data_IF_748167303205
#
_entry.id   IF_748167303205
#
_cell.length_a   1.000
_cell.length_b   1.000
_cell.length_c   1.000
_cell.angle_alpha   90.00
_cell.angle_beta   90.00
_cell.angle_gamma   90.00
#
_symmetry.space_group_name_H-M   'P 1'
#
loop_
_entity.id
_entity.type
_entity.pdbx_description
1 polymer ?
#
# COMPACT_ATOMS: atom_id res chain seq x y z
N UNK A 1 -15.10 -24.68 23.62
CA UNK A 1 -14.26 -24.00 22.33
C UNK A 1 -14.61 -25.02 21.28
N UNK A 2 -15.84 -25.06 20.29
CA UNK A 2 -16.30 -25.80 19.48
C UNK A 2 -15.12 -25.53 17.69
N UNK A 3 -14.71 -26.39 17.29
CA UNK A 3 -13.91 -26.20 16.34
C UNK A 3 -14.76 -26.01 15.23
N UNK A 4 -14.22 -24.54 14.30
CA UNK A 4 -14.50 -24.17 13.14
C UNK A 4 -14.85 -25.27 12.75
N UNK A 5 -16.54 -25.40 12.22
CA UNK A 5 -16.50 -26.17 10.72
C UNK A 5 -15.83 -25.87 9.65
N UNK A 6 -15.70 -26.73 8.57
CA UNK A 6 -14.90 -26.47 7.51
C UNK A 6 -15.40 -25.78 6.77
N UNK A 7 -16.66 -25.14 6.70
CA UNK A 7 -16.80 -24.51 6.17
C UNK A 7 -17.08 -22.83 6.22
N UNK A 8 -16.80 -22.75 7.42
CA UNK A 8 -16.35 -21.24 8.04
C UNK A 8 -15.22 -21.13 7.89
N UNK A 9 -13.66 -22.29 7.91
CA UNK A 9 -12.96 -22.02 7.61
C UNK A 9 -12.26 -21.28 6.14
N UNK A 10 -12.87 -22.20 5.34
CA UNK A 10 -13.26 -21.80 4.00
C UNK A 10 -13.39 -19.96 3.68
N UNK A 11 -14.88 -19.70 4.35
CA UNK A 11 -15.11 -18.47 4.12
C UNK A 11 -13.97 -17.15 4.52
N UNK A 12 -13.35 -17.62 5.90
CA UNK A 12 -12.69 -16.86 6.83
C UNK A 12 -10.81 -17.27 5.77
N UNK A 13 -10.76 -18.16 5.19
CA UNK A 13 -9.67 -17.65 4.03
C UNK A 13 -9.78 -17.00 2.71
N UNK A 14 -11.08 -17.05 2.00
CA UNK A 14 -11.81 -16.17 0.74
C UNK A 14 -11.48 -15.03 1.63
N UNK A 15 -11.62 -14.49 3.06
CA UNK A 15 -11.71 -12.84 3.06
C UNK A 15 -10.44 -12.75 3.55
N UNK A 16 -9.80 -13.25 4.03
CA UNK A 16 -8.03 -13.44 4.40
C UNK A 16 -7.09 -12.72 3.27
N UNK A 17 -7.63 -13.73 2.06
CA UNK A 17 -6.91 -13.62 0.72
C UNK A 17 -7.46 -11.97 0.28
N UNK A 18 -8.87 -12.14 0.21
CA UNK A 18 -9.15 -11.09 -0.02
C UNK A 18 -8.45 -9.36 0.31
N UNK A 19 -8.30 -9.57 1.90
CA UNK A 19 -7.53 -8.62 1.91
C UNK A 19 -6.39 -8.43 2.29
N UNK A 20 -5.72 -9.48 2.01
CA UNK A 20 -4.40 -9.63 1.77
C UNK A 20 -4.23 -8.56 0.37
N UNK A 21 -4.90 -8.97 -0.88
CA UNK A 21 -4.49 -8.58 -2.04
C UNK A 21 -5.33 -7.10 -1.82
N UNK A 22 -6.16 -6.32 -0.96
CA UNK A 22 -6.84 -4.90 -1.13
C UNK A 22 -5.76 -4.10 0.02
N UNK A 23 -4.91 -4.82 0.85
CA UNK A 23 -3.53 -4.39 1.56
C UNK A 23 -2.72 -4.13 0.47
N UNK A 24 -2.10 -5.26 -0.43
CA UNK A 24 -0.94 -4.89 -1.48
C UNK A 24 -1.61 -3.50 -2.56
N UNK A 25 -2.73 -3.89 -3.01
CA UNK A 25 -3.00 -2.73 -3.92
C UNK A 25 -3.45 -1.84 -3.02
N UNK A 26 -3.59 -1.34 -2.05
CA UNK A 26 -3.51 0.11 -1.12
C UNK A 26 -2.34 0.68 -0.79
N UNK A 27 -0.78 -0.57 -0.54
CA UNK A 27 0.18 -0.05 -0.43
C UNK A 27 1.25 0.01 -1.91
N UNK A 28 0.80 -0.26 -3.11
CA UNK A 28 1.35 0.09 -4.51
C UNK A 28 0.70 1.28 -4.80
N UNK A 29 -0.66 1.69 -4.12
CA UNK A 29 -1.20 2.97 -4.46
C UNK A 29 -0.24 4.24 -3.70
N UNK A 30 -0.20 4.12 -2.70
CA UNK A 30 1.00 4.81 -1.63
C UNK A 30 2.17 4.89 -2.29
N UNK A 31 2.82 3.86 -2.63
CA UNK A 31 4.18 3.71 -3.74
C UNK A 31 3.87 5.13 -4.63
N UNK A 32 2.73 4.81 -6.04
CA UNK A 32 2.61 5.91 -6.79
C UNK A 32 2.53 7.14 -6.46
N UNK A 33 1.50 7.85 -5.06
CA UNK A 33 1.38 8.58 -4.69
C UNK A 33 2.73 9.23 -3.68
N UNK A 34 3.90 8.71 -3.44
CA UNK A 34 4.85 9.35 -2.84
C UNK A 34 5.67 9.15 -3.96
N UNK A 35 5.87 8.73 -5.09
CA UNK A 35 6.57 8.90 -6.46
C UNK A 35 5.78 10.60 -7.00
N UNK A 36 4.98 10.42 -7.17
CA UNK A 36 3.70 11.62 -7.74
C UNK A 36 4.17 13.07 -7.13
N UNK A 37 4.24 13.07 -5.97
CA UNK A 37 4.41 14.35 -4.61
C UNK A 37 5.86 14.56 -5.04
N UNK A 38 6.46 13.58 -4.92
CA UNK A 38 7.51 13.58 -4.95
C UNK A 38 7.99 14.78 -6.51
N UNK A 39 7.72 14.00 -7.43
CA UNK A 39 8.09 14.97 -9.18
C UNK A 39 6.84 16.01 -8.92
N UNK A 40 6.04 16.24 -8.00
CA UNK A 40 5.48 17.85 -8.16
C UNK A 40 5.92 18.69 -8.12
N UNK A 41 6.90 18.27 -6.80
CA UNK A 41 7.45 19.16 -5.70
C UNK A 41 9.05 19.47 -6.36
N UNK A 42 9.24 18.16 -7.41
CA UNK A 42 10.54 18.61 -8.19
C UNK A 42 10.04 19.84 -9.52
N UNK A 43 9.03 19.58 -10.31
CA UNK A 43 8.85 20.08 -11.21
C UNK A 43 8.39 21.35 -10.83
N UNK A 44 7.99 21.81 -9.93
CA UNK A 44 7.46 23.37 -9.08
C UNK A 44 9.28 23.89 -8.98
N UNK A 45 10.02 23.56 -8.66
CA UNK A 45 11.38 23.91 -8.19
C UNK A 45 12.19 24.24 -10.02
N UNK A 46 11.75 23.47 -10.31
CA UNK A 46 12.45 23.76 -12.14
C UNK A 46 11.52 25.25 -12.43
N UNK A 47 10.39 25.78 -12.31
CA UNK A 47 9.77 27.03 -12.17
C UNK A 47 8.95 26.37 -13.87
N UNK A 48 8.60 24.88 -13.16
CA UNK A 48 7.51 24.25 -14.72
C UNK A 48 6.18 24.97 -13.93
N UNK A 49 6.18 25.09 -12.91
CA UNK A 49 4.75 25.27 -12.32
C UNK A 49 4.44 27.28 -12.24
N UNK A 50 3.70 27.79 -12.69
CA UNK A 50 3.16 29.19 -13.03
C UNK A 50 2.45 29.75 -11.44
N UNK A 51 3.30 28.95 -10.29
CA UNK A 51 2.67 29.11 -9.07
C UNK A 51 3.33 30.44 -8.19
N UNK A 52 2.41 30.95 -7.82
CA UNK A 52 3.01 32.03 -7.03
C UNK A 52 4.52 31.94 -5.85
N UNK A 53 5.54 32.55 -5.51
CA UNK A 53 6.73 32.04 -4.96
C UNK A 53 5.95 31.17 -3.35
N UNK A 54 5.16 31.93 -2.71
CA UNK A 54 5.08 31.92 -1.08
C UNK A 54 3.90 31.03 -1.06
N UNK A 55 2.85 30.45 -2.31
CA UNK A 55 2.52 29.35 -2.08
C UNK A 55 2.80 27.94 -2.86
N UNK A 56 3.66 28.02 -3.74
CA UNK A 56 4.71 27.13 -4.04
C UNK A 56 5.30 26.46 -3.11
N UNK A 57 5.87 27.21 -2.00
CA UNK A 57 6.97 26.69 -1.23
C UNK A 57 5.94 26.21 -0.26
N UNK A 58 4.78 26.71 0.07
CA UNK A 58 3.65 25.76 1.11
C UNK A 58 3.37 24.20 0.66
N UNK A 59 2.71 24.89 -0.76
CA UNK A 59 2.63 23.35 -1.45
C UNK A 59 3.42 22.11 -1.31
N UNK A 60 4.68 22.88 -2.18
CA UNK A 60 6.09 21.55 -1.55
C UNK A 60 6.30 21.14 -0.48
N UNK A 61 5.79 21.93 0.72
CA UNK A 61 6.11 20.87 1.90
C UNK A 61 5.06 20.36 2.19
N UNK A 62 3.80 20.90 1.89
CA UNK A 62 2.99 19.99 2.21
C UNK A 62 2.86 18.63 1.47
N UNK A 63 3.29 18.75 0.22
CA UNK A 63 2.90 17.66 -0.69
C UNK A 63 4.26 16.68 -0.30
N UNK A 64 5.55 16.81 0.26
CA UNK A 64 6.97 16.28 1.01
C UNK A 64 6.73 15.61 2.07
N UNK A 65 5.71 16.34 3.42
CA UNK A 65 4.91 15.48 4.14
C UNK A 65 4.00 14.65 3.53
N UNK A 66 2.93 15.11 3.29
CA UNK A 66 2.24 13.61 2.48
C UNK A 66 3.00 12.82 2.13
N UNK A 67 3.75 12.72 1.35
CA UNK A 67 5.02 11.76 0.67
C UNK A 67 5.29 10.95 1.72
N UNK A 68 6.18 11.20 2.88
CA UNK A 68 6.35 11.15 4.13
C UNK A 68 6.01 9.81 4.93
N UNK A 69 3.92 10.58 5.13
CA UNK A 69 3.02 9.28 5.69
C UNK A 69 2.25 8.53 4.95
N UNK A 70 2.64 8.42 3.81
CA UNK A 70 2.23 7.54 2.56
C UNK A 70 3.30 6.37 2.86
N UNK A 71 4.64 6.89 2.61
CA UNK A 71 5.94 5.64 3.07
C UNK A 71 5.87 5.25 4.21
N UNK A 72 5.36 6.05 5.82
CA UNK A 72 5.49 5.55 6.73
C UNK A 72 3.86 4.46 6.69
N UNK A 73 3.02 4.96 6.13
CA UNK A 73 1.72 3.93 6.19
C UNK A 73 1.98 2.52 5.04
N UNK A 74 2.79 2.85 4.22
CA UNK A 74 3.41 1.63 3.35
C UNK A 74 4.22 0.71 4.35
N UNK A 75 5.29 1.24 4.91
CA UNK A 75 5.85 0.44 5.26
C UNK A 75 5.24 -0.42 6.53
N UNK A 76 4.08 0.19 6.78
CA UNK A 76 3.37 -0.54 8.05
C UNK A 76 2.66 -2.31 7.61
N UNK A 77 1.91 -1.45 6.34
CA UNK A 77 1.35 -2.41 5.53
C UNK A 77 2.07 -3.93 4.94
N UNK A 78 3.15 -3.25 4.95
CA UNK A 78 3.52 -4.02 3.75
C UNK A 78 4.60 -5.55 5.30
N UNK A 79 4.63 -4.28 6.51
CA UNK A 79 4.75 -5.28 7.43
C UNK A 79 4.06 -6.36 7.79
N UNK A 80 2.76 -6.18 8.16
CA UNK A 80 0.95 -6.69 8.14
C UNK A 80 0.66 -8.06 7.36
N UNK A 81 1.07 -7.83 6.40
CA UNK A 81 0.96 -8.43 5.31
C UNK A 81 2.10 -9.59 5.20
N UNK A 82 2.86 -9.54 5.22
CA UNK A 82 4.45 -10.36 5.56
C UNK A 82 3.91 -11.07 6.54
N UNK A 83 3.43 -10.42 8.04
CA UNK A 83 3.25 -11.50 9.28
C UNK A 83 1.85 -11.90 8.61
N UNK A 84 0.73 -11.72 8.22
CA UNK A 84 -0.82 -12.41 7.88
C UNK A 84 0.29 -13.33 6.91
N UNK A 85 0.86 -13.44 6.08
CA UNK A 85 1.15 -14.38 4.88
C UNK A 85 1.90 -15.37 5.97
N UNK A 86 2.74 -15.25 7.16
CA UNK A 86 3.31 -15.73 7.42
C UNK A 86 1.91 -16.75 8.96
N UNK A 87 1.83 -15.96 9.35
CA UNK A 87 0.99 -16.87 10.24
C UNK A 87 -0.22 -18.01 9.01
N UNK A 88 -1.05 -17.61 7.91
CA UNK A 88 -1.49 -18.36 7.19
C UNK A 88 -0.55 -19.49 6.38
N UNK A 89 0.68 -19.53 5.97
CA UNK A 89 1.41 -20.58 6.20
C UNK A 89 1.49 -21.32 7.07
N UNK A 90 1.95 -20.93 8.25
CA UNK A 90 1.69 -21.77 9.79
C UNK A 90 0.27 -22.89 9.98
N UNK A 91 -0.81 -22.09 9.19
CA UNK A 91 -1.60 -22.31 9.49
C UNK A 91 -2.28 -23.58 8.18
N UNK A 92 -1.25 -24.13 7.40
CA UNK A 92 -1.27 -24.44 6.47
C UNK A 92 -2.08 -24.27 5.41
N UNK A 93 -2.07 -22.66 5.31
CA UNK A 93 -2.67 -22.09 4.09
C UNK A 93 -2.08 -21.60 3.37
N UNK A 94 -2.18 -22.48 1.93
CA UNK A 94 -1.25 -21.55 0.73
C UNK A 94 -1.99 -20.08 0.16
N UNK A 95 -1.30 -19.53 0.01
CA UNK A 95 -1.72 -17.98 -0.54
C UNK A 95 -0.92 -17.87 -1.43
N UNK A 96 -1.47 -18.58 -2.56
CA UNK A 96 -1.19 -18.56 -4.08
C UNK A 96 -0.83 -16.63 -4.11
N UNK A 97 -0.16 -16.40 -4.13
CA UNK A 97 0.17 -14.94 -5.03
C UNK A 97 -0.41 -14.99 -6.12
N UNK A 98 -1.10 -13.74 -6.53
CA UNK A 98 -1.41 -13.48 -7.28
C UNK A 98 -0.37 -13.21 -8.55
N UNK A 99 -0.84 -13.95 -9.55
CA UNK A 99 0.03 -13.94 -10.76
C UNK A 99 0.61 -12.58 -10.68
N UNK A 100 1.87 -12.01 -10.82
CA UNK A 100 2.46 -10.71 -11.40
C UNK A 100 1.28 -10.02 -12.61
N UNK A 101 1.02 -9.58 -12.25
CA UNK A 101 -0.01 -9.08 -13.58
C UNK A 101 1.40 -7.82 -14.64
N UNK A 102 2.50 -8.14 -14.25
CA UNK A 102 3.82 -7.90 -15.03
C UNK A 102 4.00 -8.25 -16.17
N UNK A 103 3.30 -9.61 -16.49
CA UNK A 103 3.91 -10.20 -17.77
C UNK A 103 2.45 -10.25 -18.56
N UNK A 104 1.52 -9.15 -18.84
CA UNK A 104 0.62 -8.62 -19.84
C UNK A 104 0.50 -8.13 -20.03
#
# INVERSE_FOLDING_TARGET
MTPATGSDYRAQHIRARTLLHQLTDTADKLDDYEAAAFDLARADVTGIGELEEADENDLCQSLVIAARHARAAQRILRSYERDLTTAMHHEGIEIESAPDARDA
#
